data_IF_908458324869
#
_entry.id   IF_908458324869
#
_cell.length_a   1.000
_cell.length_b   1.000
_cell.length_c   1.000
_cell.angle_alpha   90.00
_cell.angle_beta   90.00
_cell.angle_gamma   90.00
#
_symmetry.space_group_name_H-M   'P 1'
#
loop_
_entity.id
_entity.type
_entity.pdbx_description
1 polymer ?
#
# COMPACT_ATOMS: atom_id res chain seq x y z
N UNK A 1 4.19 -18.76 4.62
CA UNK A 1 3.66 -18.45 3.31
C UNK A 1 2.01 -18.73 3.86
N UNK A 2 1.25 -18.87 4.89
CA UNK A 2 0.01 -18.92 5.13
C UNK A 2 0.15 -16.91 5.52
N UNK A 3 0.72 -16.59 6.00
CA UNK A 3 1.00 -15.26 6.53
C UNK A 3 0.86 -14.27 5.64
N UNK A 4 2.08 -14.08 4.63
CA UNK A 4 1.56 -13.51 3.51
C UNK A 4 0.30 -13.56 2.42
N UNK A 5 0.02 -14.24 2.30
CA UNK A 5 -1.55 -14.55 1.54
C UNK A 5 -2.35 -13.18 1.98
N UNK A 6 -2.66 -13.60 3.45
CA UNK A 6 -3.18 -12.90 4.53
C UNK A 6 -3.35 -11.38 4.41
N UNK A 7 -1.72 -10.81 4.51
CA UNK A 7 -1.35 -9.85 4.57
C UNK A 7 -1.70 -8.92 3.07
N UNK A 8 -1.18 -9.61 1.95
CA UNK A 8 -1.74 -9.06 1.07
C UNK A 8 -3.22 -9.02 0.75
N UNK A 9 -3.94 -9.80 1.09
CA UNK A 9 -5.27 -9.82 0.67
C UNK A 9 -6.27 -8.79 1.99
N UNK A 10 -5.27 -8.33 3.04
CA UNK A 10 -5.75 -7.42 4.05
C UNK A 10 -5.33 -6.17 3.13
N UNK A 11 -4.02 -6.35 3.19
CA UNK A 11 -3.64 -4.87 2.08
C UNK A 11 -4.96 -4.51 1.31
N UNK A 12 -5.44 -5.09 0.11
CA UNK A 12 -6.19 -5.12 -1.55
C UNK A 12 -7.55 -4.16 -0.31
N UNK A 13 -7.38 -4.71 0.28
CA UNK A 13 -8.94 -4.53 0.79
C UNK A 13 -8.80 -3.03 1.21
N UNK A 14 -7.76 -2.83 2.85
CA UNK A 14 -7.32 -1.44 3.01
C UNK A 14 -7.20 -0.50 1.90
N UNK A 15 -6.54 -0.54 0.79
CA UNK A 15 -6.18 0.19 0.00
C UNK A 15 -6.91 0.56 -1.31
N UNK A 16 -8.35 -0.32 -1.26
CA UNK A 16 -9.18 -0.35 -1.95
C UNK A 16 -10.40 0.69 -0.95
N UNK A 17 -10.36 0.76 0.43
CA UNK A 17 -10.78 1.59 1.07
C UNK A 17 -10.40 3.13 1.47
N UNK A 18 -9.12 3.17 0.63
CA UNK A 18 -9.02 4.22 1.53
C UNK A 18 -8.55 4.85 -0.11
N UNK A 19 -8.56 4.50 -1.49
CA UNK A 19 -8.89 4.74 -2.40
C UNK A 19 -10.26 5.03 -2.83
N UNK A 20 -11.16 4.74 -1.81
CA UNK A 20 -12.52 4.75 -2.31
C UNK A 20 -13.02 6.73 -3.09
N UNK A 21 -14.35 6.42 -3.67
CA UNK A 21 -14.83 7.73 -3.90
C UNK A 21 -16.13 7.60 -3.15
N UNK A 22 -16.51 8.50 -2.32
CA UNK A 22 -16.20 9.32 -1.85
C UNK A 22 -15.23 8.91 -1.16
N UNK A 23 -13.99 9.18 -0.26
CA UNK A 23 -12.73 8.81 0.49
C UNK A 23 -13.28 8.26 1.89
N UNK A 24 -12.57 7.73 2.59
CA UNK A 24 -12.94 7.90 4.38
C UNK A 24 -12.68 9.16 4.56
N UNK A 25 -13.06 9.18 5.88
CA UNK A 25 -12.97 10.33 6.62
C UNK A 25 -11.92 10.16 7.09
N UNK A 26 -11.10 11.41 7.83
CA UNK A 26 -9.95 11.67 8.45
C UNK A 26 -8.93 10.31 9.31
N UNK A 27 -9.91 10.15 10.25
CA UNK A 27 -9.73 9.17 11.38
C UNK A 27 -9.87 7.69 10.55
N UNK A 28 -10.69 7.45 9.22
CA UNK A 28 -10.49 6.49 9.18
C UNK A 28 -8.87 6.16 8.36
N UNK A 29 -8.20 6.99 7.50
CA UNK A 29 -7.57 7.44 6.63
C UNK A 29 -5.97 6.95 7.33
N UNK A 30 -6.25 7.29 8.48
CA UNK A 30 -5.25 7.27 9.54
C UNK A 30 -4.61 5.84 10.44
N UNK A 31 -5.92 5.23 10.93
CA UNK A 31 -6.70 3.79 11.22
C UNK A 31 -5.57 2.93 9.72
N UNK A 32 -6.01 3.42 8.53
CA UNK A 32 -5.91 2.19 7.38
C UNK A 32 -4.45 2.71 7.17
N UNK A 33 -3.69 4.01 7.20
CA UNK A 33 -2.55 3.96 7.04
C UNK A 33 -1.50 3.22 7.85
N UNK A 34 -2.20 3.26 9.32
CA UNK A 34 -1.42 2.82 10.43
C UNK A 34 -1.33 1.17 10.48
N UNK A 35 -2.67 0.35 10.26
CA UNK A 35 -2.71 -0.88 9.74
C UNK A 35 -1.23 -1.54 8.37
N UNK A 36 -1.82 -0.39 7.02
CA UNK A 36 -0.69 -0.54 6.52
C UNK A 36 0.80 -0.90 6.79
N UNK A 37 0.88 0.29 7.41
CA UNK A 37 2.67 0.13 7.85
C UNK A 37 2.91 -0.85 9.11
N UNK A 38 2.00 -2.06 9.36
CA UNK A 38 2.28 -3.07 9.90
C UNK A 38 2.22 -4.19 9.05
N UNK A 39 1.71 -4.21 8.00
CA UNK A 39 1.73 -5.64 7.09
C UNK A 39 2.75 -5.00 5.87
N UNK A 40 2.71 -3.59 5.17
CA UNK A 40 3.49 -3.88 4.33
C UNK A 40 5.17 -3.93 4.59
N UNK A 41 6.07 -4.47 3.93
CA UNK A 41 7.06 -4.07 4.39
C UNK A 41 7.84 -3.08 3.78
N UNK A 42 7.70 -2.37 2.91
CA UNK A 42 8.09 -1.15 2.23
C UNK A 42 7.40 0.03 3.00
N UNK A 43 8.08 1.27 3.57
CA UNK A 43 7.89 2.36 4.32
C UNK A 43 7.43 3.24 3.53
N UNK A 44 7.21 3.24 2.39
CA UNK A 44 6.82 4.10 1.52
C UNK A 44 5.67 4.10 0.67
N UNK A 45 5.28 3.44 1.60
CA UNK A 45 3.55 2.99 0.33
C UNK A 45 2.71 4.92 0.01
N UNK A 46 2.84 6.09 0.97
CA UNK A 46 2.04 7.10 0.43
C UNK A 46 3.27 7.97 -0.74
N UNK A 47 4.60 7.65 -0.77
CA UNK A 47 5.24 8.22 -1.46
C UNK A 47 4.80 7.67 -2.84
N UNK A 48 4.48 5.75 -2.93
CA UNK A 48 3.99 5.94 -4.25
C UNK A 48 2.77 6.37 -4.77
N UNK A 49 1.73 6.29 -3.36
CA UNK A 49 0.12 6.69 -3.77
C UNK A 49 0.02 8.45 -3.84
N UNK A 50 0.63 9.26 -3.62
CA UNK A 50 0.75 10.73 -3.62
C UNK A 50 1.98 11.16 -4.77
N UNK A 51 3.16 10.64 -5.46
CA UNK A 51 4.20 11.18 -5.60
C UNK A 51 4.83 10.38 -6.55
N UNK A 52 3.53 9.30 -7.74
CA UNK A 52 4.60 8.56 -7.86
C UNK A 52 3.27 8.15 -9.11
N UNK A 53 4.01 8.69 -10.59
CA UNK A 53 3.00 8.31 -12.01
C UNK A 53 2.93 6.47 -11.90
N UNK A 54 3.98 5.78 -11.67
CA UNK A 54 4.59 4.22 -12.18
C UNK A 54 3.19 3.43 -11.43
N UNK A 55 2.82 3.38 -10.86
CA UNK A 55 1.24 2.56 -9.99
C UNK A 55 0.11 3.40 -10.68
N UNK A 56 -0.18 4.09 -11.51
CA UNK A 56 -1.47 4.70 -12.08
C UNK A 56 -1.56 3.82 -13.89
N UNK A 57 -2.94 3.01 -14.08
CA UNK A 57 -3.44 2.61 -15.03
C UNK A 57 -3.54 3.73 -16.21
N UNK A 58 -3.77 3.70 -17.32
CA UNK A 58 -4.58 4.27 -18.76
C UNK A 58 -5.73 5.18 -17.97
N UNK A 59 -6.22 5.06 -16.73
CA UNK A 59 -7.29 6.07 -16.69
C UNK A 59 -6.99 6.87 -15.14
N UNK A 60 -5.56 7.01 -15.06
CA UNK A 60 -5.14 7.44 -14.10
C UNK A 60 -5.22 7.35 -12.58
N UNK A 61 -6.10 6.30 -12.60
CA UNK A 61 -6.56 5.83 -11.23
C UNK A 61 -5.32 4.47 -10.52
N UNK A 62 -5.34 4.19 -9.46
CA UNK A 62 -3.62 3.51 -8.84
C UNK A 62 -4.46 1.69 -9.39
N UNK A 63 -3.28 1.41 -9.72
CA UNK A 63 -3.11 -0.50 -9.82
C UNK A 63 -2.88 -0.77 -8.47
N UNK A 64 -3.93 -1.68 -7.56
CA UNK A 64 -3.48 -1.64 -6.22
C UNK A 64 -2.75 -2.82 -6.23
N UNK A 65 -2.90 -3.94 -7.03
CA UNK A 65 -2.30 -4.74 -7.18
C UNK A 65 -0.45 -5.01 -7.59
N UNK A 66 -0.26 -3.94 -8.20
CA UNK A 66 0.93 -3.69 -9.19
C UNK A 66 1.79 -2.52 -7.70
N UNK A 67 0.87 -2.23 -6.84
CA UNK A 67 1.53 -1.25 -5.91
C UNK A 67 1.82 -2.06 -4.75
N UNK A 68 0.93 -3.16 -4.60
CA UNK A 68 1.16 -4.33 -3.35
C UNK A 68 2.58 -5.13 -3.82
N UNK A 69 2.48 -5.33 -5.23
CA UNK A 69 3.60 -6.53 -5.39
C UNK A 69 5.02 -5.33 -5.14
N UNK A 70 4.85 -4.30 -5.54
CA UNK A 70 6.02 -3.42 -5.45
C UNK A 70 6.09 -3.59 -3.56
N UNK A 71 5.43 -2.89 -3.09
CA UNK A 71 5.56 -3.12 -1.29
C UNK A 71 6.34 -4.65 -0.95
N UNK A 72 6.26 -5.61 -1.17
CA UNK A 72 6.23 -6.93 -0.75
C UNK A 72 7.96 -7.16 -1.65
N UNK A 73 8.02 -6.69 -2.49
CA UNK A 73 9.59 -7.02 -3.34
C UNK A 73 10.79 -5.56 -2.53
N UNK A 74 10.11 -5.01 -1.38
CA UNK A 74 10.99 -4.43 -0.95
C UNK A 74 11.97 -4.86 0.11
N UNK A 75 13.31 -4.61 -0.61
CA UNK A 75 14.48 -5.39 0.54
C UNK A 75 15.27 -4.16 0.92
N UNK A 76 15.37 -3.70 2.31
CA UNK A 76 15.70 -3.19 3.11
C UNK A 76 17.14 -3.22 3.07
N UNK A 77 17.71 -2.18 2.63
CA UNK A 77 19.26 -2.16 2.33
C UNK A 77 19.76 -2.17 3.71
N UNK A 78 20.08 -3.56 3.90
CA UNK A 78 20.84 -2.67 6.16
C UNK A 78 22.49 -2.98 5.17
N UNK A 79 22.67 -1.27 5.49
CA UNK A 79 24.19 -0.96 5.96
C UNK A 79 24.51 -2.01 6.62
N UNK A 80 25.64 -2.90 6.77
CA UNK A 80 26.14 -3.43 8.09
C UNK A 80 27.00 -2.17 8.35
N UNK A 81 26.95 -1.68 9.63
CA UNK A 81 27.70 -0.43 9.95
C UNK A 81 28.65 -1.48 11.34
#
# INVERSE_FOLDING_TARGET
>A
MRNEQEKIKKARVLLTEFLSNPPPNEDRDLEILEELSQILPDPNLTGYIFYSDEYRDSTGKIDIDKLIDKCFQYKPNVIEL
#
